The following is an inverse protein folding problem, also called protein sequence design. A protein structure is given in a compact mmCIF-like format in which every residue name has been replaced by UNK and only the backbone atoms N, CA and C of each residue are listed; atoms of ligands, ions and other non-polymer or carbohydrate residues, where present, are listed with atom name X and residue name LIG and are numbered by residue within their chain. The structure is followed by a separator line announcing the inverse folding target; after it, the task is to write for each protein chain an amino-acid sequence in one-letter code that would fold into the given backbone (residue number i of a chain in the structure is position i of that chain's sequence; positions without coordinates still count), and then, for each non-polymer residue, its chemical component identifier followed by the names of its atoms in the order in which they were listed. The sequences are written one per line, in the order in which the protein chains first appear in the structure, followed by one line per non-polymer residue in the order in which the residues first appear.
data_IF_315448745045
#
_entry.id   IF_315448745045
#
_cell.length_a   1.000
_cell.length_b   1.000
_cell.length_c   1.000
_cell.angle_alpha   90.00
_cell.angle_beta   90.00
_cell.angle_gamma   90.00
#
_symmetry.space_group_name_H-M   'P 1'
#
loop_
_entity.id
_entity.type
_entity.pdbx_description
1 polymer ?
#
# COMPACT_ATOMS: atom_id res chain seq x y z
N UNK A 1 -52.84 -12.11 -6.14
CA UNK A 1 -52.43 -12.81 -4.38
C UNK A 1 -52.30 -13.79 -5.02
N UNK A 2 -50.93 -14.34 -4.67
CA UNK A 2 -50.96 -15.62 -4.73
C UNK A 2 -48.96 -15.70 -4.10
N UNK A 3 -48.80 -15.78 -2.99
CA UNK A 3 -47.90 -16.24 -1.97
C UNK A 3 -47.24 -17.35 -2.17
N UNK A 4 -45.97 -17.15 -2.72
CA UNK A 4 -45.40 -19.00 -2.70
C UNK A 4 -43.68 -18.33 -2.16
N UNK A 5 -43.75 -18.81 -0.60
CA UNK A 5 -42.59 -18.36 -0.04
C UNK A 5 -41.13 -19.71 -0.15
N UNK A 6 -40.00 -19.73 -0.40
CA UNK A 6 -39.06 -20.29 -0.73
C UNK A 6 -38.66 -20.84 0.99
N UNK A 7 -38.45 -22.29 1.63
CA UNK A 7 -37.94 -22.50 3.07
C UNK A 7 -35.99 -22.83 2.48
N UNK A 8 -35.54 -22.25 3.25
CA UNK A 8 -33.61 -21.87 3.73
C UNK A 8 -34.04 -23.29 4.73
N UNK A 9 -33.50 -23.90 3.96
CA UNK A 9 -32.34 -25.33 4.85
C UNK A 9 -31.37 -25.20 4.78
N UNK A 10 -30.44 -25.12 6.15
CA UNK A 10 -29.28 -24.89 7.09
C UNK A 10 -27.99 -26.33 6.27
N UNK A 11 -27.39 -26.34 5.67
CA UNK A 11 -26.35 -27.25 5.84
C UNK A 11 -24.82 -27.03 6.79
N UNK A 12 -25.29 -27.97 8.47
CA UNK A 12 -24.01 -27.96 8.84
C UNK A 12 -22.75 -28.88 8.03
N UNK A 13 -21.70 -27.97 8.05
CA UNK A 13 -20.56 -28.69 7.76
C UNK A 13 -19.63 -28.85 9.15
N UNK A 14 -19.43 -30.41 9.26
CA UNK A 14 -18.90 -30.92 10.45
C UNK A 14 -17.33 -30.63 10.26
N UNK A 15 -16.55 -30.16 10.99
CA UNK A 15 -15.46 -30.16 10.94
C UNK A 15 -14.82 -31.64 11.65
N UNK A 16 -13.51 -32.20 11.06
CA UNK A 16 -13.00 -33.21 11.85
C UNK A 16 -11.85 -32.50 12.37
N UNK A 17 -11.44 -32.63 14.03
CA UNK A 17 -10.27 -33.18 14.98
C UNK A 17 -9.77 -33.71 13.77
N UNK A 18 -8.56 -32.41 14.07
CA UNK A 18 -7.30 -32.99 14.03
C UNK A 18 -6.44 -33.70 15.65
N UNK A 19 -5.98 -35.23 15.06
CA UNK A 19 -5.44 -36.40 15.88
C UNK A 19 -3.67 -35.73 16.23
N UNK A 20 -4.00 -36.11 17.55
CA UNK A 20 -1.77 -36.71 18.19
C UNK A 20 -0.57 -35.78 17.26
N UNK A 21 -0.37 -35.13 18.39
CA UNK A 21 1.09 -34.68 18.38
C UNK A 21 2.19 -36.08 19.44
N UNK A 22 2.34 -36.61 18.59
CA UNK A 22 2.93 -37.65 18.81
C UNK A 22 3.93 -38.69 18.37
N UNK A 23 5.10 -37.65 17.52
CA UNK A 23 6.63 -38.18 17.11
C UNK A 23 7.49 -37.31 16.39
N UNK A 24 8.79 -36.93 17.58
CA UNK A 24 9.61 -36.75 16.87
C UNK A 24 10.96 -37.43 17.40
N UNK A 25 11.48 -37.99 16.69
CA UNK A 25 12.75 -39.17 16.51
C UNK A 25 13.87 -38.16 17.31
N UNK A 26 14.12 -38.11 18.33
CA UNK A 26 15.80 -37.81 19.08
C UNK A 26 16.79 -38.58 18.45
N UNK A 27 17.43 -37.93 17.22
CA UNK A 27 19.30 -38.52 16.87
C UNK A 27 19.65 -37.80 16.52
N UNK A 28 20.57 -37.38 17.66
CA UNK A 28 22.22 -36.37 16.98
C UNK A 28 23.34 -36.71 18.34
N UNK A 29 24.48 -37.50 17.87
CA UNK A 29 25.46 -38.14 18.55
C UNK A 29 26.53 -36.83 18.53
N UNK A 30 26.97 -36.74 19.57
CA UNK A 30 28.11 -35.77 19.65
C UNK A 30 29.51 -35.69 19.53
N UNK A 31 30.16 -34.90 18.13
CA UNK A 31 31.16 -35.21 17.87
C UNK A 31 32.19 -34.72 18.67
N UNK A 32 33.61 -35.15 19.00
CA UNK A 32 34.67 -35.07 19.82
C UNK A 32 35.64 -34.32 18.86
N UNK A 33 36.04 -32.67 19.11
CA UNK A 33 36.95 -31.89 18.53
C UNK A 33 38.19 -32.49 18.66
N UNK A 34 38.70 -32.35 17.81
CA UNK A 34 40.35 -32.27 17.83
C UNK A 34 40.97 -31.23 17.70
N UNK A 35 42.07 -31.57 18.46
CA UNK A 35 42.79 -30.04 19.06
C UNK A 35 43.30 -29.44 17.61
N UNK A 36 43.15 -28.01 17.42
CA UNK A 36 43.99 -27.16 16.70
C UNK A 36 45.22 -27.04 16.84
N UNK A 37 46.22 -27.15 15.71
CA UNK A 37 47.28 -26.48 15.95
C UNK A 37 48.18 -25.09 15.97
N UNK A 38 48.50 -24.40 16.69
CA UNK A 38 49.30 -23.30 16.87
C UNK A 38 49.74 -22.46 15.64
N UNK A 39 49.06 -21.39 14.61
CA UNK A 39 49.64 -20.97 13.78
C UNK A 39 50.00 -19.47 14.27
N UNK A 40 51.03 -19.02 14.03
CA UNK A 40 51.32 -17.73 13.66
C UNK A 40 50.78 -16.66 13.73
N UNK A 41 51.61 -15.72 14.42
CA UNK A 41 50.86 -14.03 14.37
C UNK A 41 50.92 -13.59 13.22
N UNK A 42 49.71 -13.44 12.23
CA UNK A 42 49.87 -12.08 11.43
C UNK A 42 49.25 -10.83 12.40
N UNK A 43 49.92 -9.83 12.33
CA UNK A 43 49.69 -8.63 12.90
C UNK A 43 48.67 -8.32 12.26
N UNK A 44 47.66 -8.00 13.27
CA UNK A 44 46.54 -7.06 13.28
C UNK A 44 46.78 -5.42 13.02
N UNK A 45 46.39 -5.22 11.68
CA UNK A 45 45.49 -3.94 11.60
C UNK A 45 44.44 -3.97 11.81
N UNK A 46 44.21 -3.05 12.57
CA UNK A 46 42.82 -2.67 12.73
C UNK A 46 42.14 -2.17 11.93
N UNK A 47 41.40 -3.20 11.49
CA UNK A 47 40.12 -2.37 10.42
C UNK A 47 38.85 -2.28 11.30
N UNK A 48 39.16 -0.71 11.23
CA UNK A 48 37.91 -0.41 11.80
C UNK A 48 36.46 -0.67 11.20
N UNK A 49 36.02 -1.77 11.49
CA UNK A 49 34.40 -2.38 11.27
C UNK A 49 33.90 -1.45 12.01
N UNK A 50 33.48 -0.69 11.76
CA UNK A 50 31.77 0.22 12.04
C UNK A 50 30.63 -0.80 12.42
N UNK A 51 30.19 -1.19 13.20
CA UNK A 51 28.97 -2.24 13.20
C UNK A 51 28.07 -1.35 13.34
N UNK A 52 27.01 -1.32 12.35
CA UNK A 52 25.82 -0.58 12.07
C UNK A 52 25.14 -0.67 13.36
N UNK A 53 25.63 -1.24 14.19
CA UNK A 53 24.41 -1.28 15.51
C UNK A 53 24.83 -0.50 16.42
N UNK A 54 26.53 0.24 16.29
CA UNK A 54 27.30 1.39 17.43
C UNK A 54 26.50 2.61 16.37
N UNK A 55 26.06 2.85 16.04
CA UNK A 55 25.74 3.90 15.63
C UNK A 55 24.80 4.43 16.26
N UNK A 56 24.64 5.73 16.59
CA UNK A 56 24.14 6.34 17.77
C UNK A 56 23.01 7.01 16.64
N UNK A 57 21.43 6.66 16.96
CA UNK A 57 20.54 7.11 16.05
C UNK A 57 20.77 8.88 16.51
N UNK A 58 21.07 9.69 17.72
CA UNK A 58 21.27 11.05 17.38
C UNK A 58 22.22 11.82 16.78
N UNK A 59 22.98 10.84 16.64
CA UNK A 59 24.43 11.34 15.93
C UNK A 59 24.02 11.85 14.29
N UNK A 60 23.23 10.04 13.70
CA UNK A 60 22.41 10.06 12.74
C UNK A 60 21.66 11.36 11.79
N UNK A 61 20.52 11.90 13.24
CA UNK A 61 19.82 12.61 13.21
C UNK A 61 20.14 14.08 13.23
N UNK A 62 21.58 14.18 13.52
CA UNK A 62 21.91 15.72 13.75
C UNK A 62 22.78 15.66 12.55
N UNK A 63 23.31 14.75 11.93
CA UNK A 63 24.19 14.32 10.28
C UNK A 63 23.23 14.35 9.03
N UNK A 64 21.76 14.37 9.39
CA UNK A 64 20.44 14.04 8.49
C UNK A 64 20.05 15.65 8.79
N UNK A 65 20.54 16.83 9.47
CA UNK A 65 19.91 17.48 9.82
C UNK A 65 18.33 17.91 10.28
N UNK A 66 18.15 17.05 11.16
CA UNK A 66 16.19 16.87 11.22
C UNK A 66 15.99 17.62 12.84
N UNK A 67 17.53 17.87 13.19
CA UNK A 67 16.87 19.05 14.62
C UNK A 67 17.24 20.32 14.72
N UNK A 68 17.31 20.73 12.98
CA UNK A 68 17.34 21.92 12.91
C UNK A 68 15.74 22.19 12.69
N UNK A 69 15.06 23.36 13.22
CA UNK A 69 14.09 23.81 12.84
C UNK A 69 13.50 24.84 11.72
N UNK A 70 14.47 24.61 10.95
CA UNK A 70 14.91 25.01 8.79
C UNK A 70 14.68 23.54 8.12
N UNK A 71 13.50 22.72 8.74
CA UNK A 71 13.06 21.31 8.03
C UNK A 71 12.81 21.75 6.84
N UNK A 72 13.25 22.69 6.14
CA UNK A 72 13.04 22.35 4.14
C UNK A 72 13.46 22.15 3.52
N UNK A 73 15.02 21.30 3.41
CA UNK A 73 16.44 21.05 2.79
C UNK A 73 16.45 19.84 3.51
N UNK A 74 16.15 18.68 3.18
CA UNK A 74 16.09 16.97 3.15
C UNK A 74 17.16 17.37 2.06
N UNK A 75 18.53 16.71 2.56
CA UNK A 75 19.69 16.35 1.49
C UNK A 75 19.01 15.57 0.30
N UNK A 76 19.19 16.33 -0.83
CA UNK A 76 18.99 16.14 -1.75
C UNK A 76 20.03 15.25 -2.79
N UNK A 77 19.76 13.90 -2.14
CA UNK A 77 21.10 12.83 -3.19
C UNK A 77 21.00 12.88 -4.42
N UNK A 78 21.71 13.26 -5.32
CA UNK A 78 21.69 13.80 -7.01
C UNK A 78 21.02 11.95 -7.33
N UNK A 79 19.88 11.54 -7.88
CA UNK A 79 19.45 10.36 -8.43
C UNK A 79 20.54 9.62 -9.18
N UNK A 80 20.90 8.53 -8.33
CA UNK A 80 21.65 7.50 -8.88
C UNK A 80 20.96 7.54 -10.45
N UNK A 81 21.48 7.11 -11.64
CA UNK A 81 21.25 6.67 -12.57
C UNK A 81 21.01 5.44 -12.81
N UNK A 82 19.81 5.28 -12.94
CA UNK A 82 18.70 3.81 -13.00
C UNK A 82 18.23 3.72 -12.01
N UNK A 83 18.05 4.11 -10.80
CA UNK A 83 17.49 4.08 -9.65
C UNK A 83 16.08 4.67 -10.38
N UNK A 84 14.73 3.87 -10.15
CA UNK A 84 13.54 4.24 -9.73
C UNK A 84 12.70 4.63 -9.16
N UNK A 85 13.75 5.24 -7.76
CA UNK A 85 13.39 5.97 -6.65
C UNK A 85 13.13 7.30 -6.80
N UNK A 86 11.84 7.52 -7.19
CA UNK A 86 11.30 8.89 -6.42
C UNK A 86 10.70 9.30 -4.77
N UNK A 87 10.78 9.66 -4.28
CA UNK A 87 10.63 10.52 -2.92
C UNK A 87 8.85 10.23 -3.63
N UNK A 88 7.77 10.07 -2.16
CA UNK A 88 6.37 9.99 -2.39
C UNK A 88 6.03 11.35 -2.72
N UNK A 89 5.10 12.05 -3.42
CA UNK A 89 4.67 13.31 -2.76
C UNK A 89 3.85 13.21 -1.77
N UNK A 90 3.84 14.44 -1.57
CA UNK A 90 3.04 14.91 -0.17
C UNK A 90 2.00 13.88 0.34
N UNK A 91 0.92 13.81 -0.54
CA UNK A 91 -0.71 13.56 -1.13
C UNK A 91 -0.19 11.73 -1.13
N UNK A 92 1.01 11.35 -1.76
CA UNK A 92 1.23 10.21 -2.43
C UNK A 92 1.50 9.33 -1.08
N UNK A 93 0.57 7.99 -0.52
CA UNK A 93 0.89 7.15 0.31
C UNK A 93 2.35 6.55 0.03
N UNK A 94 2.97 6.68 1.74
CA UNK A 94 4.30 5.75 1.66
C UNK A 94 4.18 4.31 1.01
N UNK A 95 5.26 4.30 1.13
CA UNK A 95 5.33 2.28 0.42
C UNK A 95 4.73 1.51 1.46
N UNK A 96 5.14 1.58 2.68
CA UNK A 96 4.24 1.21 4.01
C UNK A 96 2.75 1.54 3.90
N UNK A 97 2.43 2.74 4.24
CA UNK A 97 1.22 2.92 4.02
C UNK A 97 0.49 2.50 2.88
N UNK A 98 1.02 1.89 1.33
CA UNK A 98 0.22 1.23 0.55
C UNK A 98 0.53 -0.02 0.51
N UNK A 99 1.62 -1.00 2.07
CA UNK A 99 0.96 -2.18 2.18
C UNK A 99 0.21 -2.71 2.90
N UNK A 100 -0.08 -1.57 4.23
CA UNK A 100 -1.41 -1.45 5.00
C UNK A 100 -2.31 -1.27 4.37
N UNK A 101 -2.75 -0.31 3.35
CA UNK A 101 -4.17 -0.35 2.56
C UNK A 101 -4.31 -1.62 1.57
N UNK A 102 -3.24 -2.28 0.99
CA UNK A 102 -3.46 -3.54 0.59
C UNK A 102 -3.49 -4.31 1.02
N UNK A 103 -3.06 -4.45 2.95
CA UNK A 103 -3.86 -5.64 3.58
C UNK A 103 -5.49 -5.16 3.96
N UNK A 104 -5.36 -4.19 4.48
CA UNK A 104 -6.95 -3.84 4.58
C UNK A 104 -7.43 -4.11 3.37
N UNK A 105 -7.71 -3.52 2.13
CA UNK A 105 -7.91 -4.00 0.67
C UNK A 105 -8.51 -5.48 0.45
N UNK A 106 -7.67 -6.68 1.13
CA UNK A 106 -7.50 -7.84 0.72
C UNK A 106 -6.82 -8.18 -0.35
N UNK A 107 -6.06 -7.06 -0.58
CA UNK A 107 -5.32 -7.22 -1.86
C UNK A 107 -3.90 -7.51 -1.80
N UNK A 108 -4.04 -8.60 -3.17
CA UNK A 108 -2.60 -9.37 -2.71
C UNK A 108 -1.58 -7.85 -3.48
N UNK A 109 -0.25 -7.63 -2.18
CA UNK A 109 0.78 -6.99 -2.60
C UNK A 109 1.78 -6.92 -4.17
N UNK A 110 1.58 -7.73 -4.33
CA UNK A 110 2.03 -8.45 -5.99
C UNK A 110 0.82 -7.88 -6.87
N UNK A 111 -0.10 -7.67 -6.45
CA UNK A 111 -1.39 -7.21 -7.29
C UNK A 111 -1.12 -5.70 -8.23
N UNK A 112 -0.10 -4.87 -6.95
CA UNK A 112 -0.26 -3.19 -6.60
C UNK A 112 0.85 -3.25 -7.81
N UNK A 113 1.70 -4.23 -8.57
CA UNK A 113 2.30 -4.17 -9.77
C UNK A 113 3.25 -2.60 -9.88
N UNK A 114 3.08 -2.24 -11.29
CA UNK A 114 3.51 -0.77 -11.69
C UNK A 114 2.63 -0.31 -11.95
N UNK A 115 2.96 1.02 -11.90
CA UNK A 115 1.90 2.32 -12.51
C UNK A 115 2.26 2.38 -14.10
N UNK A 116 0.55 2.57 -14.18
CA UNK A 116 -0.40 3.05 -13.36
C UNK A 116 -1.39 1.76 -12.73
N UNK A 117 -1.54 1.66 -11.26
CA UNK A 117 -1.87 0.74 -10.47
C UNK A 117 -3.65 0.52 -11.02
N UNK A 118 -4.15 1.02 -11.45
CA UNK A 118 -5.52 0.84 -11.87
C UNK A 118 -5.75 1.35 -13.31
N UNK A 119 -5.02 0.64 -14.16
CA UNK A 119 -5.05 0.47 -15.59
C UNK A 119 -6.50 1.17 -16.21
N UNK A 120 -7.60 0.46 -16.02
CA UNK A 120 -8.49 0.64 -16.33
C UNK A 120 -9.68 0.41 -15.17
N UNK A 121 -10.96 1.20 -15.45
CA UNK A 121 -11.66 0.69 -14.73
C UNK A 121 -12.67 -0.41 -14.42
N UNK A 122 -12.48 -1.47 -13.42
CA UNK A 122 -13.34 -2.80 -13.77
C UNK A 122 -14.89 -2.12 -13.74
N UNK A 123 -15.64 -2.53 -15.27
CA UNK A 123 -16.95 -2.87 -15.28
C UNK A 123 -17.84 -3.43 -14.88
N UNK A 124 -17.64 -3.90 -13.81
CA UNK A 124 -18.79 -5.32 -12.84
C UNK A 124 -20.21 -4.33 -12.13
N UNK A 125 -20.59 -4.42 -11.31
CA UNK A 125 -21.84 -3.98 -10.73
C UNK A 125 -20.74 -3.59 -9.31
N UNK A 126 -19.97 -4.50 -8.66
CA UNK A 126 -19.38 -3.98 -7.93
C UNK A 126 -18.47 -3.01 -8.04
N UNK A 127 -17.56 -3.15 -9.05
CA UNK A 127 -16.86 -1.64 -9.51
C UNK A 127 -17.53 -0.63 -9.93
N UNK A 128 -18.54 -0.71 -10.34
CA UNK A 128 -19.34 0.57 -10.18
C UNK A 128 -19.99 1.16 -9.59
N UNK A 129 -20.28 0.48 -8.34
CA UNK A 129 -20.78 0.81 -7.15
C UNK A 129 -20.11 1.58 -6.44
N UNK A 130 -18.29 0.96 -6.24
CA UNK A 130 -16.95 1.54 -5.31
C UNK A 130 -16.98 2.88 -6.19
N UNK A 131 -16.86 2.93 -7.36
CA UNK A 131 -16.33 3.80 -8.04
C UNK A 131 -17.70 5.00 -8.32
N UNK A 132 -19.22 4.62 -7.64
CA UNK A 132 -19.59 5.85 -7.20
C UNK A 132 -19.58 6.26 -6.30
N UNK A 133 -19.66 5.75 -5.33
CA UNK A 133 -19.30 5.54 -3.82
C UNK A 133 -18.47 6.83 -3.61
N UNK A 134 -17.14 6.58 -4.46
CA UNK A 134 -15.94 7.28 -4.06
C UNK A 134 -15.93 8.65 -4.91
N UNK A 135 -16.52 8.86 -6.06
CA UNK A 135 -16.97 10.21 -6.50
C UNK A 135 -17.92 10.93 -5.66
N UNK A 136 -19.02 10.18 -5.40
CA UNK A 136 -19.98 10.93 -4.65
C UNK A 136 -19.58 11.38 -3.25
N UNK A 137 -18.66 11.03 -2.75
CA UNK A 137 -17.15 11.18 -1.87
C UNK A 137 -16.90 12.37 -2.01
N UNK A 138 -16.02 12.55 -3.31
CA UNK A 138 -15.18 13.58 -3.23
C UNK A 138 -16.27 14.97 -4.01
N UNK A 139 -17.11 14.57 -4.66
CA UNK A 139 -18.40 15.34 -4.76
C UNK A 139 -18.91 16.67 -4.02
N UNK A 140 -19.08 15.57 -2.80
CA UNK A 140 -19.72 16.82 -0.75
C UNK A 140 -18.74 16.91 -0.99
N UNK A 141 -17.14 16.35 -0.23
CA UNK A 141 -16.25 17.09 -0.07
C UNK A 141 -15.78 18.18 -0.64
N UNK A 142 -15.81 18.30 -2.15
CA UNK A 142 -14.79 19.49 -2.01
C UNK A 142 -15.43 20.08 -3.43
N UNK A 143 -16.47 19.41 -3.77
CA UNK A 143 -17.32 19.90 -5.49
C UNK A 143 -16.70 18.89 -6.49
N UNK A 144 -17.58 19.82 -8.10
CA UNK A 144 -16.94 19.43 -8.85
C UNK A 144 -15.55 19.42 -9.49
N UNK A 145 -15.00 20.98 -9.72
CA UNK A 145 -13.76 21.38 -10.15
C UNK A 145 -12.53 20.56 -9.38
N UNK A 146 -12.25 20.68 -7.83
CA UNK A 146 -11.45 19.82 -6.84
C UNK A 146 -11.81 18.43 -7.42
N UNK A 147 -12.50 18.04 -7.41
CA UNK A 147 -12.66 16.10 -8.03
C UNK A 147 -12.26 16.12 -9.35
N UNK A 148 -12.26 17.23 -10.16
CA UNK A 148 -11.88 15.86 -11.38
C UNK A 148 -10.07 16.78 -11.81
N UNK A 149 -9.90 17.51 -10.82
CA UNK A 149 -8.44 18.00 -10.35
C UNK A 149 -7.64 17.30 -9.96
N UNK A 150 -8.55 16.44 -9.11
CA UNK A 150 -8.23 15.36 -8.09
C UNK A 150 -7.85 13.96 -8.85
N UNK A 151 -8.74 13.39 -9.78
CA UNK A 151 -8.78 12.84 -10.97
C UNK A 151 -7.40 12.92 -11.61
N UNK A 152 -7.72 13.79 -12.51
CA UNK A 152 -6.12 14.75 -12.95
C UNK A 152 -4.88 14.41 -12.58
N UNK A 153 -4.86 14.57 -11.06
CA UNK A 153 -3.46 14.37 -10.41
C UNK A 153 -3.61 13.10 -9.97
N UNK A 154 -4.23 11.95 -9.72
CA UNK A 154 -3.99 10.57 -9.33
C UNK A 154 -3.74 9.78 -10.40
N UNK A 155 -3.93 10.17 -11.87
CA UNK A 155 -3.59 9.80 -13.49
C UNK A 155 -2.17 10.04 -13.53
N UNK A 156 -1.90 11.81 -13.04
CA UNK A 156 -0.03 11.76 -12.93
C UNK A 156 0.57 11.15 -11.96
N UNK A 157 -0.11 10.96 -11.39
CA UNK A 157 1.15 10.46 -10.00
C UNK A 157 1.04 8.79 -10.27
N UNK A 158 0.25 8.23 -11.65
CA UNK A 158 0.05 6.85 -12.08
C UNK A 158 -0.38 5.81 -10.77
N UNK A 159 -1.24 6.04 -10.34
CA UNK A 159 -2.57 5.64 -9.49
C UNK A 159 -3.56 5.29 -10.42
N UNK A 160 -4.06 5.77 -11.22
CA UNK A 160 -4.94 5.68 -12.55
C UNK A 160 -4.36 5.57 -13.81
N UNK A 161 -5.09 5.11 -14.75
CA UNK A 161 -4.74 4.36 -16.00
C UNK A 161 -5.66 5.89 -16.87
N UNK A 162 -5.21 6.01 -18.24
CA UNK A 162 -6.34 6.92 -19.18
C UNK A 162 -7.84 6.42 -18.81
N UNK A 163 -7.71 5.04 -18.99
CA UNK A 163 -9.50 4.47 -19.37
C UNK A 163 -9.83 4.89 -17.49
N UNK A 164 -9.58 4.46 -16.58
CA UNK A 164 -9.84 4.52 -15.24
C UNK A 164 -10.43 6.01 -14.86
N UNK A 165 -9.38 6.92 -15.63
CA UNK A 165 -9.57 8.51 -15.30
C UNK A 165 -10.58 8.79 -15.55
N UNK A 166 -10.92 8.37 -16.98
CA UNK A 166 -11.85 8.96 -17.79
C UNK A 166 -13.68 8.47 -17.42
N UNK A 167 -13.08 7.17 -17.01
CA UNK A 167 -14.84 6.65 -16.85
C UNK A 167 -14.89 7.08 -15.71
N UNK A 168 -13.76 7.63 -14.38
CA UNK A 168 -14.53 8.33 -13.27
C UNK A 168 -14.75 9.95 -13.41
N UNK A 169 -13.77 10.66 -13.96
CA UNK A 169 -14.29 11.91 -14.70
C UNK A 169 -15.82 11.79 -15.10
N UNK A 170 -16.27 11.02 -16.15
CA UNK A 170 -17.48 10.84 -16.69
C UNK A 170 -18.94 10.76 -15.65
N UNK A 171 -18.48 10.39 -14.50
CA UNK A 171 -19.57 9.92 -13.00
C UNK A 171 -19.59 11.37 -12.12
N UNK A 172 -18.34 12.07 -12.41
CA UNK A 172 -18.53 13.57 -11.71
C UNK A 172 -19.48 14.21 -12.05
N UNK A 173 -19.72 14.78 -13.86
CA UNK A 173 -21.19 14.36 -13.88
C UNK A 173 -22.32 14.33 -13.28
N UNK A 174 -22.56 12.99 -13.23
CA UNK A 174 -23.73 11.88 -13.44
C UNK A 174 -24.06 12.55 -11.50
N UNK A 175 -22.68 12.49 -10.41
CA UNK A 175 -22.81 12.85 -9.54
C UNK A 175 -23.06 14.22 -8.79
N UNK A 176 -22.41 15.91 -9.59
CA UNK A 176 -23.37 16.50 -9.55
C UNK A 176 -24.73 17.13 -9.69
N UNK A 177 -24.87 16.46 -10.74
CA UNK A 177 -26.43 16.60 -10.87
C UNK A 177 -27.50 16.40 -10.00
N UNK A 178 -26.96 15.55 -8.90
CA UNK A 178 -27.82 14.79 -7.81
C UNK A 178 -27.46 15.08 -6.48
N UNK A 179 -26.19 15.81 -6.12
CA UNK A 179 -25.80 15.48 -4.86
C UNK A 179 -25.50 17.04 -4.89
N UNK A 180 -25.53 17.94 -3.30
CA UNK A 180 -25.02 18.88 -2.81
C UNK A 180 -23.22 18.39 -2.49
N UNK A 181 -23.21 19.60 -3.60
CA UNK A 181 -21.54 20.13 -3.85
C UNK A 181 -21.10 20.78 -2.52
N UNK A 182 -20.10 20.46 -2.15
CA UNK A 182 -19.12 20.61 -1.04
C UNK A 182 -18.37 21.87 -1.75
N UNK A 183 -17.67 22.55 -0.90
CA UNK A 183 -16.23 23.50 -1.02
C UNK A 183 -15.20 23.71 -0.27
N UNK A 184 -15.09 22.80 0.15
CA UNK A 184 -13.70 22.20 1.25
C UNK A 184 -12.43 21.71 0.31
N UNK A 185 -11.28 21.71 0.33
CA UNK A 185 -10.63 21.63 -0.28
C UNK A 185 -9.75 20.06 0.30
N UNK A 186 -9.26 19.22 -0.74
CA UNK A 186 -9.12 18.12 -0.46
C UNK A 186 -8.07 17.95 0.95
N UNK A 187 -7.92 17.30 1.64
CA UNK A 187 -6.76 17.20 2.31
C UNK A 187 -5.75 16.02 2.16
N UNK A 188 -4.92 15.84 3.22
CA UNK A 188 -3.92 14.56 2.56
C UNK A 188 -4.79 13.56 3.06
N UNK A 189 -6.02 13.11 4.22
CA UNK A 189 -6.24 11.98 4.26
C UNK A 189 -7.58 11.18 3.25
N UNK A 190 -8.43 12.72 2.61
CA UNK A 190 -9.16 12.23 1.15
C UNK A 190 -8.31 11.50 0.09
N UNK A 191 -6.78 11.95 -0.10
CA UNK A 191 -5.80 11.63 -1.10
C UNK A 191 -5.40 10.38 -0.63
N UNK A 192 -5.40 9.90 0.73
CA UNK A 192 -5.04 9.00 1.28
C UNK A 192 -6.52 7.41 1.20
N UNK A 193 -7.42 8.09 1.72
CA UNK A 193 -8.72 7.08 1.27
C UNK A 193 -9.06 7.39 -0.06
N UNK A 194 -8.45 8.03 -1.27
CA UNK A 194 -9.02 8.09 -2.33
C UNK A 194 -8.21 6.64 -3.31
N UNK A 195 -6.71 6.70 -2.64
CA UNK A 195 -6.03 5.71 -2.64
C UNK A 195 -6.63 4.32 -2.87
N UNK A 196 -7.17 4.53 -0.98
CA UNK A 196 -7.82 3.14 -0.87
C UNK A 196 -8.60 2.42 -1.46
N UNK A 197 -9.59 3.57 -2.81
CA UNK A 197 -10.57 2.91 -3.53
C UNK A 197 -10.05 2.71 -4.57
N UNK A 198 -8.67 3.26 -5.16
CA UNK A 198 -7.90 2.83 -5.54
C UNK A 198 -7.13 0.59 -5.85
N UNK A 199 -6.74 0.48 -4.94
CA UNK A 199 -6.72 -0.50 -4.18
C UNK A 199 -7.76 -1.23 -4.51
N UNK A 200 -9.19 -0.77 -3.35
CA UNK A 200 -10.26 -1.78 -2.92
C UNK A 200 -10.86 -2.24 -5.05
N UNK A 201 -11.16 -1.38 -6.12
CA UNK A 201 -11.34 -1.57 -7.37
C UNK A 201 -10.17 -2.22 -7.85
N UNK A 202 -8.64 -2.26 -7.67
CA UNK A 202 -7.76 -3.33 -7.75
C UNK A 202 -7.76 -4.79 -7.33
N UNK A 203 -8.76 -4.91 -6.43
CA UNK A 203 -9.15 -6.33 -5.78
C UNK A 203 -10.51 -6.56 -6.58
N UNK A 204 -10.75 -6.23 -7.05
CA UNK A 204 -12.07 -6.52 -8.04
C UNK A 204 -12.19 -7.21 -8.99
N UNK A 205 -12.37 -8.36 -9.27
CA UNK A 205 -12.10 -9.18 -10.10
C UNK A 205 -13.11 -9.28 -11.46
N UNK A 206 -12.89 -8.90 -12.87
CA UNK A 206 -13.63 -8.85 -13.86
C UNK A 206 -13.54 -9.78 -14.45
N UNK A 207 -14.49 -10.63 -14.43
CA UNK A 207 -15.04 -12.05 -15.25
C UNK A 207 -15.07 -11.69 -16.32
#
# INVERSE_FOLDING_TARGET
MVSTRLPVESRFYSFPRLQDSSNIPRYCRPVRRRPRPKSLQRSRRPSLVFDPADYDPNELRSLAGVDDADAGTGVSLPPVEGSGYRPAAPDEPSREQCERLVAIGGVDPAALGERPYLPTFPDVPAGRRVGRDWIAYLVRTAGEAATRDAIGRYRALGWLGEDAAATLDARVGDAVAVLDSGDDDLDRADHLLSFAHVIRLLGIEVE
#
